data_IF_517170726171
#
_entry.id   IF_517170726171
#
_cell.length_a   1.000
_cell.length_b   1.000
_cell.length_c   1.000
_cell.angle_alpha   90.00
_cell.angle_beta   90.00
_cell.angle_gamma   90.00
#
_symmetry.space_group_name_H-M   'P 1'
#
loop_
_entity.id
_entity.type
_entity.pdbx_description
1 polymer ?
#
# COMPACT_ATOMS: atom_id res chain seq x y z
N UNK A 1 -4.16 -20.61 6.20
CA UNK A 1 -4.88 -20.96 4.84
C UNK A 1 -4.35 -21.50 3.73
N UNK A 2 -5.06 -22.11 2.75
CA UNK A 2 -4.68 -22.26 1.90
C UNK A 2 -4.25 -21.47 0.29
N UNK A 3 -3.08 -21.20 0.17
CA UNK A 3 -3.31 -20.15 -1.18
C UNK A 3 -3.48 -20.23 -2.10
N UNK A 4 -4.46 -19.54 -2.44
CA UNK A 4 -5.94 -19.56 -3.91
C UNK A 4 -4.97 -18.95 -5.13
N UNK A 5 -4.91 -19.76 -6.05
CA UNK A 5 -4.49 -19.50 -7.51
C UNK A 5 -6.00 -19.20 -8.48
N UNK A 6 -5.27 -17.59 -8.81
CA UNK A 6 -6.98 -17.21 -10.02
C UNK A 6 -6.53 -17.78 -10.77
N UNK A 7 -7.99 -17.38 -11.47
CA UNK A 7 -8.02 -18.08 -12.77
C UNK A 7 -7.72 -16.85 -13.80
N UNK A 8 -7.48 -16.57 -15.31
CA UNK A 8 -7.40 -15.18 -16.23
C UNK A 8 -8.65 -14.43 -15.92
N UNK A 9 -9.70 -15.41 -16.00
CA UNK A 9 -10.92 -14.26 -15.84
C UNK A 9 -11.60 -13.85 -14.45
N UNK A 10 -10.68 -14.54 -13.04
CA UNK A 10 -10.60 -13.76 -11.96
C UNK A 10 -10.01 -12.73 -11.59
N UNK A 11 -8.69 -12.63 -12.43
CA UNK A 11 -7.75 -11.14 -12.70
C UNK A 11 -8.45 -10.72 -13.03
N UNK A 12 -8.99 -10.94 -14.40
CA UNK A 12 -9.50 -9.62 -14.91
C UNK A 12 -10.69 -8.88 -14.39
N UNK A 13 -11.04 -9.53 -13.43
CA UNK A 13 -12.11 -9.00 -12.15
C UNK A 13 -11.50 -7.86 -11.60
N UNK A 14 -10.38 -8.36 -10.72
CA UNK A 14 -9.62 -8.24 -10.25
C UNK A 14 -8.92 -7.06 -10.53
N UNK A 15 -8.68 -6.85 -11.66
CA UNK A 15 -8.30 -5.21 -12.95
C UNK A 15 -9.29 -4.52 -12.79
N UNK A 16 -10.44 -5.08 -12.89
CA UNK A 16 -11.51 -3.84 -12.67
C UNK A 16 -11.27 -3.13 -11.21
N UNK A 17 -11.51 -3.86 -10.52
CA UNK A 17 -11.18 -2.93 -9.26
C UNK A 17 -10.08 -2.44 -9.10
N UNK A 18 -8.63 -3.03 -9.47
CA UNK A 18 -7.83 -2.17 -9.05
C UNK A 18 -7.84 -0.79 -10.06
N UNK A 19 -8.28 -0.69 -11.48
CA UNK A 19 -8.65 0.55 -11.80
C UNK A 19 -9.55 1.42 -11.13
N UNK A 20 -10.66 1.20 -10.43
CA UNK A 20 -11.09 1.91 -9.63
C UNK A 20 -10.31 2.25 -8.70
N UNK A 21 -9.50 1.40 -7.81
CA UNK A 21 -8.81 2.21 -7.27
C UNK A 21 -7.45 3.31 -7.47
N UNK A 22 -7.22 2.75 -8.66
CA UNK A 22 -6.46 4.10 -8.68
C UNK A 22 -6.86 5.01 -9.62
N UNK A 23 -8.63 5.34 -10.17
CA UNK A 23 -9.13 6.32 -10.19
C UNK A 23 -9.39 6.86 -9.26
N UNK A 24 -9.48 6.40 -7.96
CA UNK A 24 -9.92 7.03 -6.38
C UNK A 24 -8.80 8.00 -6.06
N UNK A 25 -7.93 7.00 -5.78
CA UNK A 25 -6.24 7.89 -5.84
C UNK A 25 -5.80 8.53 -6.51
N UNK A 26 -6.31 8.70 -7.90
CA UNK A 26 -5.75 9.91 -8.37
C UNK A 26 -6.34 10.71 -8.73
N UNK A 27 -7.73 10.69 -8.09
CA UNK A 27 -8.85 11.90 -7.92
C UNK A 27 -8.15 12.48 -6.13
N UNK A 28 -8.18 12.01 -5.00
CA UNK A 28 -7.26 12.32 -3.97
C UNK A 28 -5.98 12.81 -3.96
N UNK A 29 -5.30 12.41 -4.71
CA UNK A 29 -3.98 12.96 -4.75
C UNK A 29 -3.43 14.28 -5.53
N UNK A 30 -4.48 14.59 -6.59
CA UNK A 30 -5.46 15.91 -7.08
C UNK A 30 -5.64 16.88 -6.29
N UNK A 31 -6.18 16.42 -5.02
CA UNK A 31 -6.36 17.32 -3.85
C UNK A 31 -5.87 17.67 -2.70
N UNK A 32 -4.59 16.99 -2.76
CA UNK A 32 -3.74 16.92 -1.68
C UNK A 32 -2.99 18.54 -1.43
N UNK A 33 -3.35 19.37 -0.52
CA UNK A 33 -2.80 20.58 -0.58
C UNK A 33 -2.83 20.77 0.84
N UNK A 34 -2.21 22.07 1.29
CA UNK A 34 -1.70 22.31 2.44
C UNK A 34 -3.43 23.60 2.98
N UNK A 35 -3.70 22.76 3.89
CA UNK A 35 -5.14 23.19 4.77
C UNK A 35 -6.30 22.24 4.06
N UNK A 36 -5.90 21.69 3.48
CA UNK A 36 -6.75 20.12 3.18
C UNK A 36 -6.85 19.45 4.49
N UNK A 37 -8.21 18.65 4.70
CA UNK A 37 -8.17 17.31 5.95
C UNK A 37 -7.76 16.60 5.16
N UNK A 38 -7.75 15.24 6.26
CA UNK A 38 -7.53 14.18 5.87
C UNK A 38 -8.98 13.57 5.53
N UNK A 39 -10.19 14.46 6.05
CA UNK A 39 -11.55 14.01 6.10
C UNK A 39 -12.09 14.32 5.12
N UNK A 40 -11.79 15.50 4.20
CA UNK A 40 -11.90 15.85 3.16
C UNK A 40 -11.73 15.18 1.85
N UNK A 41 -10.22 14.15 2.46
CA UNK A 41 -9.89 13.25 1.22
C UNK A 41 -10.50 11.81 1.52
N UNK A 42 -10.98 11.46 2.65
CA UNK A 42 -12.17 10.34 2.51
C UNK A 42 -13.27 10.66 2.19
N UNK A 43 -13.96 11.84 2.35
CA UNK A 43 -15.42 12.64 1.60
C UNK A 43 -15.43 12.16 -0.04
N UNK A 44 -14.36 12.16 -0.34
CA UNK A 44 -13.87 12.57 -2.11
C UNK A 44 -13.69 11.23 -2.55
N UNK A 45 -13.03 10.23 -1.80
CA UNK A 45 -13.22 8.52 -2.04
C UNK A 45 -14.15 7.75 -1.87
N UNK A 46 -14.95 8.53 -0.52
CA UNK A 46 -16.19 7.70 -0.31
C UNK A 46 -16.93 8.14 -1.59
N UNK A 47 -17.19 9.31 -1.77
CA UNK A 47 -18.13 9.51 -3.14
C UNK A 47 -17.63 9.03 -4.31
N UNK A 48 -16.36 8.86 -4.77
CA UNK A 48 -15.49 8.40 -6.02
C UNK A 48 -15.71 6.81 -5.55
N UNK A 49 -16.04 6.47 -5.09
CA UNK A 49 -15.66 4.67 -5.09
C UNK A 49 -17.30 4.47 -4.88
N UNK A 50 -18.13 4.99 -4.72
CA UNK A 50 -19.75 5.15 -4.82
C UNK A 50 -20.02 5.25 -6.23
N UNK A 51 -19.81 6.32 -6.61
CA UNK A 51 -19.92 6.66 -8.84
C UNK A 51 -19.37 5.63 -9.44
N UNK A 52 -18.84 4.95 -9.29
CA UNK A 52 -18.05 4.13 -9.56
C UNK A 52 -18.51 2.54 -9.60
N UNK A 53 -19.63 2.52 -8.62
CA UNK A 53 -20.56 1.72 -8.42
C UNK A 53 -19.44 0.61 -7.59
N UNK A 54 -18.68 0.52 -6.90
CA UNK A 54 -17.69 -0.37 -5.95
C UNK A 54 -18.37 -0.15 -4.77
N UNK A 55 -17.65 -1.02 -3.36
CA UNK A 55 -18.03 -0.64 -2.07
C UNK A 55 -16.56 -0.68 -2.11
N UNK A 56 -16.71 0.55 -0.82
CA UNK A 56 -15.19 0.48 -0.20
C UNK A 56 -14.99 -1.29 0.80
N UNK A 57 -13.25 -0.99 0.41
CA UNK A 57 -12.50 -2.33 1.30
C UNK A 57 -12.79 -2.23 2.62
N UNK A 58 -12.42 -1.39 3.14
CA UNK A 58 -11.27 -1.02 4.73
C UNK A 58 -12.80 -0.70 5.69
N UNK A 59 -13.89 0.02 5.32
CA UNK A 59 -14.62 0.69 6.06
C UNK A 59 -15.44 -0.59 6.75
N UNK A 60 -15.16 -0.95 7.97
CA UNK A 60 -15.85 -1.84 8.69
C UNK A 60 -15.25 -3.44 8.92
N UNK A 61 -13.92 -2.88 7.81
CA UNK A 61 -13.25 -4.34 8.12
C UNK A 61 -12.40 -4.25 9.53
N UNK A 62 -12.76 -5.10 10.84
CA UNK A 62 -12.26 -5.34 12.06
C UNK A 62 -12.32 -3.95 12.74
N UNK A 63 -14.10 -3.33 12.21
CA UNK A 63 -14.53 -1.87 12.73
C UNK A 63 -13.51 -0.81 12.33
N UNK A 64 -12.79 -0.61 11.10
CA UNK A 64 -12.14 0.29 10.92
C UNK A 64 -13.26 1.51 10.41
N UNK A 65 -13.11 2.94 10.86
CA UNK A 65 -14.32 3.46 10.81
C UNK A 65 -14.37 4.17 9.36
N UNK A 66 -13.25 4.36 8.22
CA UNK A 66 -12.86 4.65 6.80
C UNK A 66 -13.28 3.72 6.11
N UNK A 67 -13.11 4.95 4.49
CA UNK A 67 -12.59 4.06 3.42
C UNK A 67 -11.36 4.20 2.80
N UNK A 68 -10.65 4.96 3.53
CA UNK A 68 -9.15 5.41 3.58
C UNK A 68 -8.13 5.25 4.68
N UNK A 69 -7.36 5.09 4.72
CA UNK A 69 -6.58 5.36 5.44
C UNK A 69 -5.36 6.72 4.76
N UNK A 70 -5.14 7.08 5.87
CA UNK A 70 -4.50 8.27 5.38
C UNK A 70 -3.09 8.71 6.75
N UNK A 71 -2.03 8.28 6.27
CA UNK A 71 -1.38 8.10 7.34
C UNK A 71 -0.07 9.65 6.97
N UNK A 72 0.11 10.27 8.16
CA UNK A 72 0.66 11.34 7.94
C UNK A 72 2.12 11.26 8.72
N UNK A 73 3.07 11.71 7.86
CA UNK A 73 4.80 11.97 7.96
C UNK A 73 5.15 10.57 9.01
N UNK A 74 5.20 10.33 10.54
CA UNK A 74 5.38 9.63 11.18
C UNK A 74 4.50 8.31 11.00
N UNK A 75 3.04 8.63 10.83
CA UNK A 75 2.52 7.34 11.01
C UNK A 75 2.49 6.59 9.69
N UNK A 76 2.84 5.32 10.21
CA UNK A 76 3.32 4.43 8.55
C UNK A 76 2.13 3.82 7.90
N UNK A 77 1.32 3.50 8.47
CA UNK A 77 -0.08 3.02 8.59
C UNK A 77 -1.36 3.27 8.85
N UNK A 78 -2.74 2.90 7.88
CA UNK A 78 -3.70 2.62 8.95
C UNK A 78 -4.10 3.96 9.61
N UNK A 79 -3.76 5.15 9.42
CA UNK A 79 -3.83 6.47 9.89
C UNK A 79 -5.23 7.10 9.67
N UNK A 80 -6.10 7.16 10.62
CA UNK A 80 -7.59 7.40 10.55
C UNK A 80 -8.21 8.59 9.70
N UNK A 81 -8.44 9.04 8.95
CA UNK A 81 -8.95 10.20 8.41
C UNK A 81 -9.66 11.05 9.18
N UNK A 82 -9.37 12.51 9.82
CA UNK A 82 -9.91 13.49 11.03
C UNK A 82 -10.04 14.69 10.14
N UNK A 83 -11.23 15.10 10.97
CA UNK A 83 -11.60 16.85 10.70
C UNK A 83 -10.27 17.66 10.85
N UNK A 84 -9.61 17.40 11.94
CA UNK A 84 -8.51 18.09 12.61
C UNK A 84 -7.06 17.89 11.80
N UNK A 85 -6.91 17.03 11.12
CA UNK A 85 -5.60 16.54 10.64
C UNK A 85 -5.86 17.92 9.64
N UNK A 86 -5.24 18.65 9.36
CA UNK A 86 -5.25 19.64 8.13
C UNK A 86 -3.84 19.22 7.70
N UNK A 87 -3.55 19.21 6.46
CA UNK A 87 -2.16 18.63 5.95
C UNK A 87 -1.42 20.54 6.12
N UNK A 88 -0.03 20.48 6.17
CA UNK A 88 0.83 21.52 6.17
C UNK A 88 1.96 21.34 4.93
N UNK A 89 2.55 22.38 4.77
CA UNK A 89 3.08 22.36 3.37
C UNK A 89 4.22 21.28 3.46
N UNK A 90 5.40 21.53 4.55
CA UNK A 90 6.25 20.36 4.66
C UNK A 90 5.44 19.08 5.25
N UNK A 91 4.19 18.69 4.86
CA UNK A 91 4.34 17.65 5.17
C UNK A 91 4.25 16.40 4.20
N UNK A 92 4.32 15.33 4.00
CA UNK A 92 3.95 13.97 3.11
C UNK A 92 2.87 13.21 3.50
N UNK A 93 1.72 12.92 2.64
CA UNK A 93 1.21 11.64 3.04
C UNK A 93 0.90 10.69 2.33
N UNK A 94 0.49 9.11 3.30
CA UNK A 94 0.77 8.31 2.74
C UNK A 94 -0.70 8.00 2.63
N UNK A 95 -1.87 7.94 1.21
CA UNK A 95 -3.05 7.29 1.04
C UNK A 95 -3.35 6.15 1.06
N UNK A 96 -3.71 5.26 0.81
CA UNK A 96 -4.29 3.83 1.09
C UNK A 96 -5.74 3.57 0.77
N UNK A 97 -6.23 2.48 -0.43
CA UNK A 97 -7.13 2.74 -0.88
C UNK A 97 -7.56 1.15 -1.43
N UNK A 98 -8.45 0.23 -0.44
CA UNK A 98 -9.41 -0.95 -0.97
C UNK A 98 -10.94 -0.69 -1.40
N UNK A 99 -10.56 -1.17 -2.49
CA UNK A 99 -12.05 -1.38 -2.69
C UNK A 99 -12.62 -2.72 -3.28
N UNK A 100 -13.91 -3.42 -3.11
CA UNK A 100 -14.53 -4.46 -3.78
C UNK A 100 -15.49 -4.40 -5.00
N UNK A 101 -15.18 -5.32 -5.88
CA UNK A 101 -16.58 -5.00 -7.13
C UNK A 101 -16.41 -6.77 -7.46
N UNK A 102 -17.89 -6.73 -7.54
CA UNK A 102 -18.36 -8.36 -7.90
C UNK A 102 -17.81 -9.35 -7.15
N UNK A 103 -17.21 -8.87 -5.71
CA UNK A 103 -16.81 -10.24 -5.20
C UNK A 103 -14.93 -10.11 -5.05
N UNK A 104 -14.65 -9.32 -5.82
CA UNK A 104 -13.26 -9.11 -6.23
C UNK A 104 -12.59 -7.60 -5.39
N UNK A 105 -11.10 -7.77 -4.75
CA UNK A 105 -10.82 -7.00 -4.14
C UNK A 105 -9.63 -6.04 -4.96
N UNK A 106 -9.52 -5.24 -4.81
CA UNK A 106 -7.94 -4.38 -5.47
C UNK A 106 -7.48 -3.34 -3.85
N UNK A 107 -7.05 -3.28 -4.11
CA UNK A 107 -5.41 -2.58 -2.80
C UNK A 107 -4.79 -1.79 -3.30
N UNK A 108 -4.58 -0.85 -3.05
CA UNK A 108 -3.00 -0.03 -3.58
C UNK A 108 -2.74 1.39 -2.70
N UNK A 109 -1.79 1.57 -2.32
CA UNK A 109 -1.46 3.14 -2.06
C UNK A 109 -0.60 4.01 -2.66
N UNK A 110 -0.48 5.08 -2.61
CA UNK A 110 0.41 6.28 -2.91
C UNK A 110 1.13 7.03 -1.65
N UNK A 111 2.34 7.71 -1.48
CA UNK A 111 2.90 8.53 -0.71
C UNK A 111 3.30 9.99 -1.28
N UNK A 112 2.72 11.47 -1.39
CA UNK A 112 2.75 12.36 -1.81
C UNK A 112 3.60 13.28 -1.22
N UNK A 113 3.97 14.15 -1.47
CA UNK A 113 4.47 15.62 -1.25
C UNK A 113 3.26 16.59 -0.96
N UNK A 114 3.01 16.94 0.41
CA UNK A 114 1.38 18.20 0.38
C UNK A 114 2.09 19.13 -0.71
N UNK A 115 3.32 20.06 -0.90
CA UNK A 115 3.84 21.27 -1.77
C UNK A 115 5.43 20.70 -2.33
N UNK A 116 5.76 21.89 -2.89
CA UNK A 116 7.23 21.77 -3.09
C UNK A 116 7.99 22.13 -2.23
N UNK A 117 7.96 22.68 -1.27
CA UNK A 117 8.77 22.90 -0.02
C UNK A 117 9.15 21.54 0.84
N UNK A 118 8.66 20.41 0.63
CA UNK A 118 8.98 19.34 1.11
C UNK A 118 10.48 18.84 1.09
N UNK A 119 11.15 19.31 2.18
CA UNK A 119 12.59 18.76 1.95
C UNK A 119 12.90 17.67 1.13
N UNK A 120 14.12 17.79 0.39
CA UNK A 120 14.69 16.83 -0.51
C UNK A 120 15.06 15.81 -0.11
N UNK A 121 15.38 15.36 1.16
CA UNK A 121 16.03 14.17 2.12
C UNK A 121 14.29 13.40 2.28
N UNK A 122 13.27 13.76 2.01
CA UNK A 122 12.02 13.08 2.17
C UNK A 122 11.26 13.04 0.28
N UNK A 123 11.75 13.98 -0.26
CA UNK A 123 11.91 12.99 -1.26
C UNK A 123 12.56 12.16 -2.08
N UNK A 124 13.89 11.96 -1.35
CA UNK A 124 14.13 10.61 -1.75
C UNK A 124 13.49 9.54 -0.99
N UNK A 125 12.87 9.87 0.18
CA UNK A 125 12.59 8.75 1.01
C UNK A 125 11.04 8.37 0.20
N UNK A 126 10.77 9.25 -0.37
CA UNK A 126 9.59 8.83 -1.20
C UNK A 126 10.09 8.10 -2.69
N UNK A 127 11.12 8.73 -3.17
CA UNK A 127 11.43 7.91 -4.70
C UNK A 127 11.97 6.50 -4.14
N UNK A 128 12.57 6.34 -3.49
CA UNK A 128 13.30 5.32 -2.68
C UNK A 128 12.17 4.15 -2.39
N UNK A 129 11.35 4.49 -2.12
CA UNK A 129 10.07 3.71 -1.20
C UNK A 129 9.41 3.14 -2.76
N UNK A 130 8.94 3.76 -3.11
CA UNK A 130 8.32 3.81 -4.68
C UNK A 130 9.28 3.33 -5.69
N UNK A 131 10.21 3.09 -5.78
CA UNK A 131 11.22 2.07 -6.47
C UNK A 131 11.56 1.26 -5.99
N UNK A 132 11.53 0.81 -4.15
CA UNK A 132 11.85 -0.88 -3.93
C UNK A 132 10.62 -1.34 -4.50
N UNK A 133 9.27 -1.08 -4.23
CA UNK A 133 7.95 -1.56 -4.75
C UNK A 133 8.14 -2.11 -6.16
N UNK A 134 8.73 -1.30 -6.89
CA UNK A 134 8.69 -2.00 -8.66
C UNK A 134 10.34 -3.00 -8.08
N UNK A 135 11.29 -2.67 -7.79
CA UNK A 135 12.50 -3.95 -7.29
C UNK A 135 12.04 -5.14 -6.27
N UNK A 136 10.63 -5.16 -5.92
CA UNK A 136 10.03 -6.30 -5.34
C UNK A 136 9.07 -6.58 -6.38
N UNK A 137 8.76 -6.32 -6.99
CA UNK A 137 7.67 -6.66 -8.33
C UNK A 137 8.42 -7.45 -9.67
N UNK A 138 9.32 -6.70 -9.78
CA UNK A 138 10.06 -7.20 -11.02
C UNK A 138 10.43 -8.89 -10.50
N UNK A 139 10.43 -9.14 -8.80
CA UNK A 139 10.68 -10.32 -8.58
C UNK A 139 9.22 -11.86 -8.24
N UNK A 140 8.05 -10.86 -9.12
CA UNK A 140 7.00 -11.92 -9.34
C UNK A 140 6.95 -12.54 -10.11
N UNK A 141 7.34 -13.72 -9.88
CA UNK A 141 7.63 -14.43 -11.46
C UNK A 141 7.56 -15.95 -10.87
N UNK A 142 7.47 -16.73 -11.83
CA UNK A 142 6.74 -18.25 -11.26
C UNK A 142 8.56 -18.77 -11.14
N UNK A 143 8.26 -19.65 -10.10
CA UNK A 143 9.59 -20.32 -9.48
C UNK A 143 10.21 -19.50 -8.08
N UNK A 144 10.16 -18.33 -8.73
CA UNK A 144 10.61 -17.81 -7.51
C UNK A 144 9.90 -17.53 -5.84
N UNK A 145 9.98 -16.79 -5.03
CA UNK A 145 9.41 -16.95 -3.40
C UNK A 145 9.06 -15.67 -3.10
N UNK A 146 8.14 -15.68 -1.58
CA UNK A 146 7.86 -14.01 -1.46
C UNK A 146 9.41 -13.60 -0.91
N UNK A 147 10.16 -14.26 -0.19
CA UNK A 147 11.43 -13.88 0.32
C UNK A 147 12.78 -13.06 -0.93
N UNK A 148 12.22 -13.45 -2.17
CA UNK A 148 13.01 -12.94 -3.34
C UNK A 148 12.22 -11.62 -3.47
N UNK A 149 10.59 -11.30 -2.89
CA UNK A 149 10.37 -10.17 -3.81
C UNK A 149 10.62 -9.02 -1.90
N UNK A 150 10.64 -9.98 -0.91
CA UNK A 150 10.73 -9.11 0.62
C UNK A 150 12.87 -8.81 0.43
N UNK A 151 13.20 -9.90 -0.33
CA UNK A 151 14.96 -9.55 -0.17
C UNK A 151 15.20 -8.18 -1.30
N UNK A 152 14.58 -8.06 -2.31
CA UNK A 152 15.14 -7.33 -3.68
C UNK A 152 14.53 -5.39 -2.95
N UNK A 153 13.21 -5.37 -1.86
CA UNK A 153 12.92 -4.55 -1.74
C UNK A 153 13.70 -3.82 -0.17
N UNK A 154 13.95 -4.28 0.38
CA UNK A 154 15.09 -4.48 1.31
C UNK A 154 16.72 -4.44 1.42
N UNK A 155 16.96 -4.66 0.17
CA UNK A 155 18.54 -4.40 -0.47
C UNK A 155 18.14 -3.02 -0.84
N UNK A 156 17.29 -2.60 -1.17
CA UNK A 156 17.23 -0.97 -2.70
C UNK A 156 16.71 -0.05 -1.45
N UNK A 157 16.43 -0.48 -0.26
CA UNK A 157 15.80 0.43 1.22
C UNK A 157 17.10 0.40 1.97
N UNK A 158 17.56 -0.42 2.15
CA UNK A 158 18.72 -0.14 2.94
C UNK A 158 20.16 0.31 2.86
N UNK A 159 20.36 -0.09 1.22
CA UNK A 159 21.57 0.77 0.56
C UNK A 159 21.13 2.18 0.23
N UNK A 160 20.00 2.73 0.04
CA UNK A 160 19.59 4.25 0.23
C UNK A 160 19.76 4.86 1.92
N UNK A 161 20.04 3.88 3.10
CA UNK A 161 20.24 4.33 3.81
C UNK A 161 18.53 4.50 5.26
N UNK A 162 17.84 3.62 4.59
CA UNK A 162 16.73 3.89 5.25
C UNK A 162 16.32 2.52 5.82
N UNK A 163 14.90 2.44 6.31
CA UNK A 163 14.41 1.27 6.97
C UNK A 163 13.45 0.42 6.79
N UNK A 164 12.99 -0.87 6.40
CA UNK A 164 12.20 -1.10 6.10
C UNK A 164 11.04 -1.67 7.26
N UNK A 165 10.11 -1.34 7.50
CA UNK A 165 9.11 -1.77 8.21
C UNK A 165 9.22 -3.23 8.71
N UNK A 166 9.06 -4.17 9.65
CA UNK A 166 8.78 -5.35 9.66
C UNK A 166 7.48 -6.10 10.09
N UNK A 167 6.98 -4.99 10.50
CA UNK A 167 5.41 -5.45 12.30
C UNK A 167 4.15 -5.75 11.08
N UNK A 168 4.38 -4.81 10.04
CA UNK A 168 3.25 -5.20 8.35
C UNK A 168 4.19 -5.62 7.17
N UNK A 169 3.13 -6.51 6.99
CA UNK A 169 3.37 -7.29 5.44
C UNK A 169 2.58 -7.05 4.28
N UNK A 170 2.85 -7.07 3.23
CA UNK A 170 2.05 -7.39 1.98
C UNK A 170 1.25 -8.90 2.48
N UNK A 171 0.47 -9.21 1.83
CA UNK A 171 -0.58 -10.36 1.33
C UNK A 171 -1.14 -10.58 0.21
N UNK A 172 -1.80 -12.17 0.35
CA UNK A 172 -2.03 -12.61 -0.71
C UNK A 172 -3.97 -12.00 -0.87
N UNK A 173 -3.80 -11.53 -2.01
CA UNK A 173 -5.12 -10.77 -2.55
C UNK A 173 -6.60 -11.57 -3.17
N UNK A 174 -7.77 -11.29 -3.04
CA UNK A 174 -8.28 -12.27 -4.41
C UNK A 174 -10.25 -11.99 -3.82
N UNK A 175 -10.68 -13.17 -3.49
CA UNK A 175 -12.32 -12.98 -2.87
C UNK A 175 -12.40 -12.31 -1.41
N UNK A 176 -10.79 -11.89 -0.76
CA UNK A 176 -11.28 -11.60 0.19
C UNK A 176 -10.03 -10.45 0.54
N UNK A 177 -9.80 -9.33 1.39
CA UNK A 177 -9.09 -8.17 1.39
C UNK A 177 -7.75 -9.06 1.92
N UNK A 178 -7.21 -9.58 2.92
CA UNK A 178 -6.01 -10.14 3.12
C UNK A 178 -6.23 -12.16 2.76
N UNK A 179 -5.69 -12.62 2.35
CA UNK A 179 -5.61 -14.23 2.38
C UNK A 179 -3.76 -14.52 1.89
N UNK A 180 -3.86 -15.79 1.98
CA UNK A 180 -2.07 -16.31 2.17
C UNK A 180 -1.83 -15.75 0.45
N UNK A 181 -0.31 -16.00 0.47
CA UNK A 181 0.42 -15.87 1.75
C UNK A 181 1.07 -14.43 1.94
N UNK A 182 1.61 -14.16 2.94
CA UNK A 182 2.10 -12.96 3.43
C UNK A 182 3.28 -12.72 3.06
N UNK A 183 3.26 -11.22 2.42
CA UNK A 183 4.86 -10.98 1.73
C UNK A 183 5.70 -10.04 1.96
N UNK A 184 6.89 -10.22 3.11
CA UNK A 184 6.90 -9.40 3.79
C UNK A 184 8.14 -8.88 2.96
N UNK A 185 8.68 -7.55 3.85
CA UNK A 185 9.34 -6.43 2.69
C UNK A 185 10.51 -6.62 3.23
N UNK A 186 11.15 -7.72 4.18
CA UNK A 186 12.10 -7.87 4.12
C UNK A 186 12.54 -9.94 4.05
N UNK A 187 13.67 -10.23 4.18
CA UNK A 187 14.05 -11.73 3.83
C UNK A 187 15.44 -12.17 3.09
N UNK A 188 15.11 -13.60 3.10
CA UNK A 188 16.37 -14.36 2.43
C UNK A 188 15.70 -14.45 0.91
N UNK A 189 16.46 -14.62 0.02
CA UNK A 189 16.07 -15.28 -1.43
C UNK A 189 15.86 -16.66 -1.12
N UNK A 190 14.66 -17.09 -1.91
CA UNK A 190 14.22 -18.42 -2.39
C UNK A 190 13.78 -19.54 -1.24
N UNK A 191 13.54 -18.15 0.20
CA UNK A 191 12.66 -18.75 0.89
C UNK A 191 11.09 -17.94 1.10
N UNK A 192 10.84 -18.76 2.27
CA UNK A 192 9.20 -18.32 1.86
C UNK A 192 8.15 -19.30 0.73
N UNK A 193 6.80 -18.70 0.77
CA UNK A 193 5.77 -19.38 -0.48
C UNK A 193 6.43 -19.32 -2.07
N UNK A 194 6.33 -20.62 -2.26
CA UNK A 194 6.77 -20.23 -4.00
C UNK A 194 5.82 -20.01 -4.53
N UNK A 195 5.71 -18.66 -5.73
CA UNK A 195 5.21 -18.13 -6.32
C UNK A 195 4.43 -19.15 -7.44
N UNK A 196 3.58 -18.99 -7.91
CA UNK A 196 2.61 -19.43 -8.95
C UNK A 196 1.49 -18.66 -9.71
N UNK A 197 1.78 -19.18 -11.26
CA UNK A 197 0.72 -18.90 -12.23
C UNK A 197 -0.69 -18.77 -11.19
N UNK A 198 -1.64 -17.20 -11.77
CA UNK A 198 -2.42 -17.23 -10.76
C UNK A 198 -2.84 -16.53 -9.50
N UNK A 199 -1.54 -16.81 -8.61
CA UNK A 199 -1.17 -15.62 -7.47
C UNK A 199 -1.56 -14.51 -7.36
N UNK A 200 -2.03 -13.77 -6.74
CA UNK A 200 -2.40 -12.43 -6.93
C UNK A 200 -2.06 -11.47 -5.47
N UNK A 201 -0.81 -10.47 -5.20
CA UNK A 201 -0.07 -10.53 -4.31
C UNK A 201 -0.14 -8.74 -4.25
N UNK A 202 -1.03 -8.23 -2.74
CA UNK A 202 -0.62 -6.85 -2.34
C UNK A 202 0.74 -6.86 -1.98
N UNK A 203 1.74 -6.15 -2.80
CA UNK A 203 3.28 -5.57 -2.55
C UNK A 203 3.20 -4.43 -1.61
N UNK A 204 3.38 -3.91 -0.49
CA UNK A 204 3.46 -3.15 -0.49
C UNK A 204 4.92 -2.67 0.54
N UNK A 205 5.52 -2.20 0.55
CA UNK A 205 6.79 -1.41 1.07
C UNK A 205 6.56 -0.32 2.13
N UNK A 206 6.95 -0.43 3.33
CA UNK A 206 6.84 0.93 4.65
C UNK A 206 8.00 0.84 4.68
N UNK A 207 8.49 2.09 4.61
CA UNK A 207 9.88 2.56 4.71
C UNK A 207 10.14 3.69 5.46
N UNK A 208 10.75 3.58 6.98
CA UNK A 208 10.66 4.62 7.59
C UNK A 208 12.41 5.06 7.10
N UNK A 209 12.06 7.07 7.54
CA UNK A 209 13.57 7.53 7.80
C UNK A 209 14.84 6.95 8.54
N UNK A 210 14.34 6.76 9.54
CA UNK A 210 15.02 6.39 10.87
C UNK A 210 15.05 4.84 11.09
N UNK A 211 14.90 4.66 12.32
CA UNK A 211 14.33 3.29 12.82
C UNK A 211 13.17 2.23 12.21
N UNK A 212 13.66 0.78 12.08
CA UNK A 212 12.40 0.06 11.25
C UNK A 212 11.38 -0.03 12.42
N UNK A 213 11.70 0.16 13.85
CA UNK A 213 10.52 -0.19 14.52
C UNK A 213 8.85 0.33 14.67
N UNK A 214 7.82 0.18 15.41
CA UNK A 214 6.74 0.49 15.21
C UNK A 214 6.27 0.68 16.25
N UNK A 215 4.93 1.00 16.35
CA UNK A 215 3.93 0.71 17.66
C UNK A 215 2.45 1.52 17.38
N UNK A 216 1.34 1.34 17.56
CA UNK A 216 0.40 1.32 17.80
C UNK A 216 -0.31 2.10 18.39
N UNK A 217 -1.35 3.29 17.86
CA UNK A 217 -1.72 4.59 19.04
C UNK A 217 -2.47 3.46 19.77
N UNK A 218 -3.18 4.70 20.75
CA UNK A 218 -4.20 4.40 21.36
C UNK A 218 -5.57 4.51 20.78
N UNK A 219 -5.78 4.87 19.17
CA UNK A 219 -7.01 4.50 18.56
C UNK A 219 -7.01 3.20 18.03
N UNK A 220 -5.68 1.97 18.55
CA UNK A 220 -5.66 0.72 18.15
C UNK A 220 -5.85 0.25 16.35
N UNK A 221 -5.47 1.57 15.76
CA UNK A 221 -5.37 1.55 14.43
C UNK A 221 -3.85 2.08 14.16
N UNK A 222 -4.16 3.53 14.18
CA UNK A 222 -2.57 3.85 13.64
C UNK A 222 -1.07 3.46 13.78
N UNK A 223 -0.42 3.05 13.27
CA UNK A 223 0.75 2.80 13.25
C UNK A 223 1.53 3.79 13.33
N UNK A 224 2.61 3.81 14.17
CA UNK A 224 3.80 5.44 13.77
C UNK A 224 4.90 4.50 13.90
N UNK A 225 6.00 5.27 13.70
CA UNK A 225 7.36 5.19 13.87
C UNK A 225 7.74 5.23 15.35
N UNK A 226 8.75 4.63 15.50
CA UNK A 226 9.05 4.55 17.81
C UNK A 226 9.58 6.17 17.74
N UNK A 227 10.76 6.44 16.31
CA UNK A 227 11.29 7.32 16.94
C UNK A 227 10.74 8.78 15.72
N UNK A 228 9.44 9.02 15.93
CA UNK A 228 8.92 10.12 15.56
C UNK A 228 9.51 10.13 13.92
N UNK A 229 10.51 9.44 13.23
CA UNK A 229 10.80 9.91 11.67
C UNK A 229 9.66 9.64 10.61
N UNK A 230 10.22 10.28 9.66
CA UNK A 230 8.87 9.94 8.62
C UNK A 230 8.57 8.65 8.27
N UNK A 231 7.26 8.69 8.05
CA UNK A 231 7.41 6.96 6.86
C UNK A 231 7.27 7.32 5.66
N UNK A 232 7.33 6.46 4.75
CA UNK A 232 6.34 6.31 3.28
C UNK A 232 6.17 5.01 3.34
N UNK A 233 4.87 5.01 2.53
CA UNK A 233 4.30 3.27 1.95
C UNK A 233 3.79 4.04 0.99
N UNK A 234 3.78 2.54 -0.41
CA UNK A 234 3.48 2.63 -1.47
C UNK A 234 3.36 1.03 -1.75
N UNK A 235 1.80 1.11 -2.77
CA UNK A 235 1.55 -0.62 -2.76
C UNK A 235 1.12 -0.57 -4.24
N UNK A 236 0.69 -1.97 -4.71
CA UNK A 236 0.37 -2.67 -6.05
C UNK A 236 -0.46 -3.79 -5.83
N UNK A 237 -1.48 -4.34 -6.17
CA UNK A 237 -1.47 -5.35 -6.59
C UNK A 237 -1.05 -5.66 -8.02
N UNK A 238 -0.64 -7.16 -7.62
CA UNK A 238 0.27 -7.95 -8.78
C UNK A 238 -0.28 -9.59 -8.89
N UNK A 239 -0.25 -10.00 -10.27
CA UNK A 239 -0.93 -10.92 -10.39
C UNK A 239 0.63 -11.60 -10.97
N UNK A 240 0.40 -13.36 -10.73
CA UNK A 240 2.00 -13.70 -11.37
C UNK A 240 1.44 -14.57 -12.51
N UNK A 241 2.00 -14.16 -13.22
CA UNK A 241 1.83 -14.89 -15.01
C UNK A 241 2.61 -15.43 -15.47
N UNK A 242 2.27 -15.80 -16.74
CA UNK A 242 3.25 -17.00 -17.58
C UNK A 242 4.64 -15.32 -18.15
N UNK A 243 4.45 -14.68 -18.62
CA UNK A 243 4.87 -13.48 -19.39
C UNK A 243 5.25 -12.71 -18.05
N UNK A 244 5.27 -13.03 -16.87
CA UNK A 244 5.71 -12.11 -15.45
C UNK A 244 4.90 -11.25 -14.65
N UNK A 245 5.74 -10.91 -14.14
CA UNK A 245 4.38 -9.82 -12.69
C UNK A 245 3.18 -8.83 -14.09
N UNK A 246 1.88 -9.16 -13.77
CA UNK A 246 1.17 -8.09 -14.05
C UNK A 246 0.32 -7.23 -13.11
N UNK A 247 0.85 -5.55 -13.36
CA UNK A 247 0.21 -4.82 -12.11
C UNK A 247 -1.02 -4.22 -12.49
N UNK A 248 -2.21 -4.68 -11.43
CA UNK A 248 -3.60 -4.47 -11.68
C UNK A 248 -3.98 -3.32 -11.24
N UNK A 249 -2.90 -2.98 -10.69
CA UNK A 249 -4.02 -1.25 -9.97
C UNK A 249 -3.37 -0.13 -10.51
N UNK A 250 -2.77 -0.62 -11.78
CA UNK A 250 -1.86 1.02 -12.53
C UNK A 250 -3.01 1.18 -13.62
#
# INVERSE_FOLDING_TARGET
MAIVCKSTAEIERMRQSGRIVRQVLNEVRAMVAPGVTTMDLERAAEKKITELGAKAAFKGYYDYPCVLCTSVNDEIVHGIPSEKRALKEDDIVSIDCGVVLDGYYGDAAITVPVSDSVKPELRKLLTVTEESLYRGIDQVRIGNSVGDVGAAVQEHVEAAGFSVVREFVGHGIGTRLHEEPQVPNFGARGHGAKLREGMVLAIEPMVNYGKPGSRVLEDKWTAVTVDGSFSAHFEHCVAVTKDGPMILTK
#
